data_IF_753029519807
#
_entry.id   IF_753029519807
#
_cell.length_a   1.000
_cell.length_b   1.000
_cell.length_c   1.000
_cell.angle_alpha   90.00
_cell.angle_beta   90.00
_cell.angle_gamma   90.00
#
_symmetry.space_group_name_H-M   'P 1'
#
loop_
_entity.id
_entity.type
_entity.pdbx_description
1 polymer ?
#
# COMPACT_ATOMS: atom_id res chain seq x y z
N UNK A 1 72.73 -23.10 -6.55
CA UNK A 1 71.96 -24.68 -5.85
C UNK A 1 70.77 -23.66 -5.28
N UNK A 2 69.82 -24.67 -6.50
CA UNK A 2 69.18 -25.92 -6.29
C UNK A 2 69.22 -26.63 -5.02
N UNK A 3 67.86 -27.19 -4.60
CA UNK A 3 66.50 -27.73 -4.82
C UNK A 3 65.52 -27.45 -4.24
N UNK A 4 64.53 -27.07 -4.47
CA UNK A 4 63.07 -27.79 -4.20
C UNK A 4 63.07 -29.13 -3.53
N UNK A 5 61.71 -29.33 -2.50
CA UNK A 5 60.50 -29.58 -2.86
C UNK A 5 59.45 -29.48 -1.47
N UNK A 6 58.14 -29.22 -1.45
CA UNK A 6 56.89 -29.19 -2.28
C UNK A 6 56.41 -30.68 -1.26
N UNK A 7 55.09 -30.21 -0.76
CA UNK A 7 53.81 -31.42 -0.64
C UNK A 7 52.93 -30.72 0.58
N UNK A 8 51.60 -29.86 -0.07
CA UNK A 8 51.11 -30.59 -0.64
C UNK A 8 49.37 -31.23 0.25
N UNK A 9 48.33 -30.37 0.88
CA UNK A 9 46.51 -30.82 0.86
C UNK A 9 46.36 -32.41 1.29
N UNK A 10 45.66 -32.08 2.34
CA UNK A 10 44.56 -32.54 2.79
C UNK A 10 43.47 -32.03 4.09
N UNK A 11 42.74 -31.17 3.77
CA UNK A 11 41.01 -31.77 3.85
C UNK A 11 40.32 -32.00 4.55
N UNK A 12 38.74 -31.26 5.01
CA UNK A 12 38.30 -32.69 6.03
C UNK A 12 38.31 -32.17 7.65
N UNK A 13 37.41 -31.44 8.31
CA UNK A 13 37.22 -31.44 9.33
C UNK A 13 36.45 -30.88 10.56
N UNK A 14 35.11 -30.22 9.51
CA UNK A 14 33.88 -29.66 9.57
C UNK A 14 33.83 -30.64 11.39
N UNK A 15 33.46 -30.19 12.47
CA UNK A 15 32.76 -30.25 13.46
C UNK A 15 32.35 -28.90 13.83
N UNK A 16 30.95 -29.05 12.87
CA UNK A 16 29.55 -28.41 13.51
C UNK A 16 29.54 -29.14 14.59
N UNK A 17 30.02 -28.36 15.69
CA UNK A 17 29.00 -28.75 17.30
C UNK A 17 27.45 -28.16 17.36
N UNK A 18 26.99 -29.25 16.56
CA UNK A 18 25.41 -28.98 16.36
C UNK A 18 24.76 -28.79 18.04
N UNK A 19 25.21 -28.27 18.70
CA UNK A 19 24.00 -27.61 20.09
C UNK A 19 22.46 -27.79 19.72
N UNK A 20 21.91 -28.57 19.49
CA UNK A 20 20.36 -29.04 19.37
C UNK A 20 19.71 -27.71 20.34
N UNK A 21 19.16 -26.57 19.44
CA UNK A 21 19.12 -25.72 20.14
C UNK A 21 18.05 -24.69 18.80
N UNK A 22 16.79 -24.35 18.30
CA UNK A 22 16.10 -23.89 17.94
C UNK A 22 16.72 -22.81 17.07
N UNK A 23 17.47 -22.87 16.18
CA UNK A 23 18.05 -21.30 15.75
C UNK A 23 18.02 -20.76 14.03
N UNK A 24 17.02 -19.60 13.97
CA UNK A 24 17.37 -19.38 12.89
C UNK A 24 16.36 -19.79 11.73
N UNK A 25 15.27 -20.26 11.76
CA UNK A 25 14.13 -20.72 10.97
C UNK A 25 13.42 -19.06 10.82
N UNK A 26 13.10 -18.16 11.11
CA UNK A 26 12.88 -16.71 11.38
C UNK A 26 13.12 -15.56 11.41
N UNK A 27 14.45 -15.80 10.32
CA UNK A 27 14.99 -14.63 10.08
C UNK A 27 14.48 -14.03 8.75
N UNK A 28 13.79 -13.77 7.74
CA UNK A 28 12.70 -13.09 7.07
C UNK A 28 11.23 -13.91 6.77
N UNK A 29 10.63 -13.91 8.43
CA UNK A 29 9.16 -14.03 8.11
C UNK A 29 8.50 -12.64 8.45
N UNK A 30 7.83 -11.98 6.92
CA UNK A 30 6.93 -10.98 6.67
C UNK A 30 5.95 -11.31 8.35
N UNK A 31 6.18 -9.99 8.60
CA UNK A 31 5.14 -9.46 9.73
C UNK A 31 3.82 -10.49 9.34
N UNK A 32 2.73 -11.38 10.70
CA UNK A 32 1.51 -11.68 9.71
C UNK A 32 0.12 -10.30 9.51
N UNK A 33 0.92 -9.22 10.35
CA UNK A 33 -0.28 -8.25 10.11
C UNK A 33 0.38 -7.66 9.59
N UNK A 34 1.67 -7.23 8.20
CA UNK A 34 1.65 -6.71 7.43
C UNK A 34 1.04 -6.66 6.27
N UNK A 35 1.13 -4.97 5.41
CA UNK A 35 0.15 -5.27 4.62
C UNK A 35 -0.56 -3.73 5.40
N UNK A 36 -1.57 -3.67 3.58
CA UNK A 36 -2.76 -1.79 3.86
C UNK A 36 -3.85 -2.65 4.40
N UNK A 37 -4.68 -1.54 5.48
CA UNK A 37 -5.20 -2.18 6.09
C UNK A 37 -6.26 -0.69 5.82
N UNK A 38 -7.59 -0.77 5.94
CA UNK A 38 -9.07 0.06 5.53
C UNK A 38 -10.21 -0.32 5.88
N UNK A 39 -10.56 0.86 6.87
CA UNK A 39 -11.68 0.92 7.78
C UNK A 39 -13.03 1.77 7.39
N UNK A 40 -13.78 1.30 6.13
CA UNK A 40 -14.55 2.13 4.81
C UNK A 40 -15.47 3.20 6.11
N UNK A 41 -15.94 2.55 7.25
CA UNK A 41 -17.14 3.42 8.10
C UNK A 41 -16.59 5.16 8.59
N UNK A 42 -15.00 4.79 9.14
CA UNK A 42 -14.32 5.63 9.45
C UNK A 42 -13.36 6.49 8.33
N UNK A 43 -13.61 5.82 7.33
CA UNK A 43 -12.41 6.11 6.40
C UNK A 43 -10.81 6.50 6.44
N UNK A 44 -10.77 5.12 7.32
CA UNK A 44 -9.35 5.33 8.17
C UNK A 44 -8.34 4.47 6.98
N UNK A 45 -6.88 4.24 7.46
CA UNK A 45 -6.17 3.75 6.41
C UNK A 45 -4.50 3.65 7.70
N UNK A 46 -4.26 2.42 7.88
CA UNK A 46 -3.26 1.85 8.38
C UNK A 46 -2.12 1.25 7.24
N UNK A 47 -0.86 1.32 6.98
CA UNK A 47 -0.26 1.00 6.36
C UNK A 47 0.98 0.18 7.27
N UNK A 48 1.05 -1.41 7.42
CA UNK A 48 2.17 -1.77 8.29
C UNK A 48 3.12 -2.48 7.35
N UNK A 49 4.52 -1.91 7.54
CA UNK A 49 5.44 -2.24 6.49
C UNK A 49 6.20 -3.56 7.33
N UNK A 50 7.11 -4.74 6.21
CA UNK A 50 7.54 -5.26 6.85
C UNK A 50 8.92 -4.82 7.39
N UNK A 51 9.06 -3.69 7.26
CA UNK A 51 10.86 -2.99 7.61
C UNK A 51 10.45 -2.73 9.43
N UNK A 52 8.96 -2.88 10.06
CA UNK A 52 8.64 -2.60 11.23
C UNK A 52 8.52 -0.93 11.35
N UNK A 53 8.21 0.01 9.54
CA UNK A 53 7.33 1.23 10.02
C UNK A 53 6.14 1.42 9.96
N UNK A 54 5.33 2.35 10.14
CA UNK A 54 3.96 2.48 9.75
C UNK A 54 3.48 3.90 9.39
N UNK A 55 2.79 3.97 8.36
CA UNK A 55 1.88 5.19 8.03
C UNK A 55 0.16 5.06 8.57
N UNK A 56 -0.26 6.26 8.63
CA UNK A 56 -2.06 6.43 9.33
C UNK A 56 -2.60 7.47 8.87
N UNK A 57 -3.55 7.30 8.37
CA UNK A 57 -4.50 8.72 8.16
C UNK A 57 -5.92 8.67 7.65
N UNK A 58 -6.22 9.58 7.21
CA UNK A 58 -8.14 9.84 6.55
C UNK A 58 -7.74 9.79 5.34
N UNK A 59 -8.77 8.65 4.60
CA UNK A 59 -8.32 8.13 3.19
C UNK A 59 -7.47 6.96 3.11
N UNK A 60 -8.44 6.25 2.15
CA UNK A 60 -7.01 5.22 1.94
C UNK A 60 -5.67 5.35 1.54
N UNK A 61 -4.77 5.09 1.50
CA UNK A 61 -3.06 5.47 1.37
C UNK A 61 -3.45 7.30 1.44
N UNK A 62 -3.92 7.50 2.28
CA UNK A 62 -3.43 8.82 3.07
C UNK A 62 -2.53 8.61 4.54
N UNK A 63 -1.48 9.37 4.36
CA UNK A 63 -0.23 9.73 5.11
C UNK A 63 -0.51 10.61 6.12
N UNK A 64 -1.10 10.63 7.14
CA UNK A 64 -0.65 12.24 7.98
C UNK A 64 -0.46 12.25 8.99
N UNK A 65 -0.04 10.88 9.55
CA UNK A 65 1.55 10.48 10.71
C UNK A 65 1.99 9.37 10.33
N UNK A 66 3.04 8.58 10.98
CA UNK A 66 3.79 7.69 10.94
C UNK A 66 5.04 7.13 12.01
N UNK A 67 5.86 6.37 11.91
CA UNK A 67 6.57 5.86 12.74
C UNK A 67 6.98 4.74 13.51
N UNK A 68 7.33 3.82 13.75
CA UNK A 68 7.49 2.33 13.75
C UNK A 68 6.16 1.72 14.67
N UNK A 69 6.49 0.39 14.66
CA UNK A 69 5.17 -0.33 15.31
C UNK A 69 6.36 -1.91 15.65
N UNK A 70 5.81 -2.25 16.93
CA UNK A 70 5.89 -3.95 17.60
C UNK A 70 4.63 -4.40 17.17
N UNK A 71 4.54 -5.88 17.53
CA UNK A 71 3.81 -6.48 17.23
C UNK A 71 3.78 -7.85 17.95
N UNK A 72 2.78 -8.33 19.04
CA UNK A 72 3.11 -10.04 19.39
C UNK A 72 1.47 -10.34 18.76
N UNK A 73 1.38 -11.53 19.20
CA UNK A 73 -0.07 -11.86 18.43
C UNK A 73 -1.38 -11.58 19.35
N UNK A 74 -1.41 -10.41 20.15
CA UNK A 74 -2.73 -9.80 20.89
C UNK A 74 -2.51 -8.55 20.58
N UNK A 75 -1.46 -7.79 20.45
CA UNK A 75 -1.47 -6.55 20.02
C UNK A 75 -0.71 -6.01 19.15
N UNK A 76 -0.76 -4.56 18.48
CA UNK A 76 0.21 -3.77 17.76
C UNK A 76 -0.10 -2.84 18.51
N UNK A 77 1.52 -2.06 18.84
CA UNK A 77 2.12 -1.04 19.46
C UNK A 77 2.42 0.23 18.30
N UNK A 78 1.88 1.03 18.46
CA UNK A 78 2.04 2.09 17.43
C UNK A 78 3.25 2.80 18.30
N UNK A 79 4.36 3.45 17.50
CA UNK A 79 5.54 4.54 18.22
C UNK A 79 5.46 5.31 17.02
N UNK A 80 4.06 6.37 17.67
CA UNK A 80 4.26 7.90 16.56
C UNK A 80 5.87 8.54 16.67
N UNK A 81 6.02 8.92 15.41
CA UNK A 81 7.64 9.88 15.73
C UNK A 81 6.80 11.16 14.75
N UNK A 82 6.32 11.17 13.72
CA UNK A 82 6.15 12.50 12.88
C UNK A 82 4.53 12.41 12.61
N UNK A 83 4.31 13.76 12.45
CA UNK A 83 2.77 14.05 12.06
C UNK A 83 3.23 14.78 9.93
N UNK A 84 2.33 14.31 9.18
CA UNK A 84 2.54 15.29 8.11
C UNK A 84 1.34 17.00 7.72
N UNK A 85 1.85 17.62 7.97
CA UNK A 85 1.39 18.85 7.70
C UNK A 85 0.07 19.13 6.24
N UNK A 86 -0.28 19.55 6.04
CA UNK A 86 -1.69 20.05 5.23
C UNK A 86 -0.56 20.27 4.15
N UNK A 87 0.45 20.51 4.07
CA UNK A 87 1.64 20.81 3.24
C UNK A 87 2.17 19.48 2.32
N UNK A 88 1.85 18.60 3.16
CA UNK A 88 2.82 17.13 2.95
C UNK A 88 4.35 17.39 3.62
N UNK A 89 4.51 18.26 4.59
CA UNK A 89 5.45 17.97 5.48
C UNK A 89 5.64 17.79 6.33
N UNK A 90 6.48 16.17 6.57
CA UNK A 90 6.64 16.17 7.81
C UNK A 90 7.55 16.83 8.92
N UNK A 91 7.14 16.31 10.41
CA UNK A 91 7.14 17.59 11.35
C UNK A 91 6.85 16.03 12.45
N UNK A 92 8.41 16.40 13.54
CA UNK A 92 8.49 15.47 14.48
C UNK A 92 7.22 15.71 15.94
N UNK A 93 6.86 14.21 16.01
CA UNK A 93 6.19 14.35 16.92
C UNK A 93 6.04 15.20 18.28
N UNK A 94 5.44 16.26 18.32
CA UNK A 94 5.58 16.81 19.71
C UNK A 94 5.37 15.38 20.99
N UNK A 95 6.23 15.53 21.79
CA UNK A 95 6.15 14.01 22.95
C UNK A 95 5.40 14.99 24.38
N UNK A 96 5.39 16.44 24.46
CA UNK A 96 4.38 16.82 24.93
C UNK A 96 2.59 16.72 24.86
N UNK A 97 2.62 16.40 23.54
CA UNK A 97 1.28 16.37 22.78
C UNK A 97 0.41 15.19 24.48
N UNK A 98 -0.82 15.51 24.88
CA UNK A 98 -1.66 15.11 25.62
C UNK A 98 -2.43 14.09 24.82
N UNK A 99 -2.37 13.83 23.87
CA UNK A 99 -2.90 12.86 22.94
C UNK A 99 -2.18 11.58 22.74
N UNK A 100 -2.31 10.50 23.29
CA UNK A 100 -2.00 8.81 23.76
C UNK A 100 -0.59 9.39 24.12
N UNK A 101 -0.18 8.32 25.37
CA UNK A 101 1.13 8.53 26.17
C UNK A 101 2.06 8.53 26.03
N UNK A 102 2.20 9.83 25.29
CA UNK A 102 4.06 10.01 24.82
C UNK A 102 4.16 9.65 23.36
N UNK A 103 3.24 9.80 22.38
CA UNK A 103 3.57 9.37 21.41
C UNK A 103 3.06 7.43 20.75
N UNK A 104 2.80 6.79 21.89
CA UNK A 104 2.31 5.32 21.69
C UNK A 104 1.01 4.99 22.20
N UNK A 105 0.59 4.18 20.90
CA UNK A 105 -0.62 3.91 20.69
C UNK A 105 -0.83 2.38 20.54
N UNK A 106 -1.08 1.64 21.72
CA UNK A 106 -1.96 0.25 21.66
C UNK A 106 -2.99 -0.29 21.50
N UNK A 107 -2.47 -1.20 20.28
CA UNK A 107 -4.36 -1.84 19.63
C UNK A 107 -4.59 -3.19 19.68
N UNK A 108 -5.41 -3.80 20.25
CA UNK A 108 -5.92 -5.12 20.72
C UNK A 108 -5.99 -5.76 19.47
N UNK A 109 -5.66 -6.33 18.77
CA UNK A 109 -6.22 -7.11 17.09
C UNK A 109 -6.43 -8.63 17.12
N UNK A 110 -7.41 -9.11 16.01
CA UNK A 110 -7.70 -10.22 15.80
C UNK A 110 -7.48 -10.07 14.75
N UNK A 111 -6.34 -10.92 13.93
CA UNK A 111 -6.64 -11.41 12.30
C UNK A 111 -7.68 -12.55 12.14
N UNK A 112 -7.73 -12.17 10.93
CA UNK A 112 -8.85 -13.30 10.47
C UNK A 112 -8.31 -14.07 9.08
N UNK A 113 -8.62 -15.15 8.62
CA UNK A 113 -8.43 -16.18 8.04
C UNK A 113 -8.63 -15.34 6.27
N UNK A 114 -10.01 -14.43 6.70
CA UNK A 114 -10.68 -13.54 5.32
C UNK A 114 -10.08 -12.41 5.14
N UNK A 115 -8.68 -12.09 5.42
CA UNK A 115 -8.08 -11.07 5.52
C UNK A 115 -8.70 -9.60 6.18
N UNK A 116 -8.85 -9.78 7.50
CA UNK A 116 -9.99 -8.95 8.18
C UNK A 116 -9.00 -8.85 9.22
N UNK A 117 -8.92 -7.44 9.61
CA UNK A 117 -8.14 -6.71 10.78
C UNK A 117 -9.18 -6.44 11.82
N UNK A 118 -9.46 -7.29 13.22
CA UNK A 118 -10.43 -6.62 14.08
C UNK A 118 -9.51 -5.82 14.98
N UNK A 119 -8.94 -4.49 15.10
CA UNK A 119 -8.92 -3.65 16.21
C UNK A 119 -9.95 -3.22 17.09
N UNK A 120 -9.35 -3.64 18.51
CA UNK A 120 -10.53 -3.49 19.68
C UNK A 120 -10.40 -1.98 20.41
N UNK A 121 -10.94 -1.22 20.51
CA UNK A 121 -10.82 0.40 21.01
C UNK A 121 -12.23 0.61 22.07
N UNK A 122 -11.51 1.19 23.18
CA UNK A 122 -12.73 1.82 24.25
C UNK A 122 -13.90 2.22 23.38
N UNK A 123 -13.95 3.00 22.35
CA UNK A 123 -14.85 4.06 21.29
C UNK A 123 -15.44 2.38 20.56
N UNK A 124 -15.35 1.15 20.28
CA UNK A 124 -15.62 0.12 19.66
C UNK A 124 -14.76 -0.53 19.15
N UNK A 125 -15.40 -1.74 18.35
CA UNK A 125 -14.31 -2.45 17.68
C UNK A 125 -14.37 -1.72 16.03
N UNK A 126 -13.24 -1.63 15.50
CA UNK A 126 -12.83 -1.24 14.12
C UNK A 126 -12.54 -2.60 13.61
N UNK A 127 -13.32 -2.88 11.87
CA UNK A 127 -13.25 -4.38 11.43
C UNK A 127 -12.46 -3.64 10.19
N UNK A 128 -11.02 -3.97 10.00
CA UNK A 128 -10.14 -3.15 8.77
C UNK A 128 -10.48 -4.24 7.98
N UNK A 129 -10.73 -4.21 6.65
CA UNK A 129 -9.96 -5.24 5.50
C UNK A 129 -8.83 -4.94 4.95
N UNK A 130 -7.96 -6.00 4.87
CA UNK A 130 -7.02 -5.56 3.74
C UNK A 130 -6.88 -5.44 2.54
N UNK A 131 -6.21 -4.72 1.84
CA UNK A 131 -6.02 -3.62 0.84
C UNK A 131 -5.27 -4.43 -0.13
N UNK A 132 -5.50 -4.27 -1.19
CA UNK A 132 -3.98 -5.33 -2.11
C UNK A 132 -2.94 -6.47 -1.51
N UNK A 133 -3.49 -7.02 -2.94
CA UNK A 133 -2.25 -8.38 -2.56
C UNK A 133 -0.96 -7.34 -3.11
N UNK A 134 0.41 -7.96 -3.19
CA UNK A 134 1.80 -7.62 -3.37
C UNK A 134 1.95 -6.24 -4.36
N UNK A 135 3.24 -5.38 -3.54
CA UNK A 135 3.20 -4.44 -4.40
C UNK A 135 3.72 -4.95 -5.93
N UNK A 136 3.17 -4.04 -6.95
CA UNK A 136 3.12 -4.50 -8.51
C UNK A 136 3.62 -3.04 -9.31
N UNK A 137 4.40 -3.12 -9.69
CA UNK A 137 5.25 -2.04 -10.79
C UNK A 137 4.43 -1.43 -11.50
N UNK A 138 4.77 -0.21 -11.38
CA UNK A 138 3.48 0.36 -12.34
C UNK A 138 4.07 0.44 -13.89
N UNK A 139 2.89 -0.71 -14.64
CA UNK A 139 3.55 -1.06 -15.98
C UNK A 139 2.21 -0.83 -17.18
N UNK A 140 2.36 -0.91 -18.25
CA UNK A 140 1.16 -0.46 -19.53
C UNK A 140 0.61 -1.73 -19.16
N UNK A 141 1.01 -2.87 -18.87
CA UNK A 141 0.12 -4.02 -18.73
C UNK A 141 -0.33 -4.10 -17.43
N UNK A 142 0.00 -3.21 -16.22
CA UNK A 142 -0.51 -3.80 -14.81
C UNK A 142 -1.44 -2.79 -14.81
N UNK A 143 -1.78 -1.99 -15.70
CA UNK A 143 -2.80 -1.06 -15.53
C UNK A 143 -4.14 -1.08 -16.34
N UNK A 144 -3.93 -1.99 -17.31
CA UNK A 144 -4.98 -2.48 -17.99
C UNK A 144 -6.20 -3.23 -16.82
N UNK A 145 -7.18 -2.83 -17.45
CA UNK A 145 -8.78 -3.21 -16.69
C UNK A 145 -9.20 -2.50 -16.04
N UNK A 146 -10.49 -2.49 -15.21
CA UNK A 146 -11.26 -1.43 -14.69
C UNK A 146 -11.07 -0.80 -13.57
N UNK A 147 -11.17 0.47 -13.63
CA UNK A 147 -11.09 1.22 -11.60
C UNK A 147 -12.07 1.88 -11.45
N UNK A 148 -12.70 1.63 -10.62
CA UNK A 148 -13.83 2.63 -10.22
C UNK A 148 -13.44 4.09 -8.99
N UNK A 149 -13.21 5.02 -9.34
CA UNK A 149 -13.30 6.29 -8.33
C UNK A 149 -13.61 6.05 -7.41
N UNK A 150 -12.79 6.07 -6.14
CA UNK A 150 -13.38 5.65 -4.73
C UNK A 150 -13.56 6.95 -3.89
N UNK A 151 -14.01 8.04 -4.61
CA UNK A 151 -14.84 9.43 -3.91
C UNK A 151 -15.94 9.39 -4.77
N UNK A 152 -16.81 8.64 -5.75
CA UNK A 152 -17.88 9.00 -6.54
C UNK A 152 -17.85 7.85 -7.80
N UNK A 153 -18.61 8.16 -8.18
CA UNK A 153 -19.65 7.09 -9.37
C UNK A 153 -18.85 6.95 -10.80
N UNK A 154 -17.63 7.89 -11.02
CA UNK A 154 -16.68 7.66 -11.93
C UNK A 154 -16.06 6.71 -11.81
N UNK A 155 -16.22 5.92 -13.29
CA UNK A 155 -15.45 4.41 -13.56
C UNK A 155 -14.21 4.79 -14.70
N UNK A 156 -12.81 4.26 -14.67
CA UNK A 156 -12.03 4.39 -15.76
C UNK A 156 -11.85 2.63 -16.35
N UNK A 157 -11.60 2.48 -17.74
CA UNK A 157 -11.11 1.60 -18.04
C UNK A 157 -10.21 1.61 -19.14
N UNK A 158 -9.07 0.93 -18.88
CA UNK A 158 -8.10 0.85 -19.74
C UNK A 158 -7.96 -0.30 -20.60
N UNK A 159 -7.99 -0.38 -22.10
CA UNK A 159 -7.81 -1.42 -22.38
C UNK A 159 -6.23 -1.73 -23.31
N UNK A 160 -6.13 -2.96 -23.15
CA UNK A 160 -4.92 -3.55 -24.04
C UNK A 160 -4.27 -3.45 -25.43
N UNK A 161 -5.72 -2.55 -26.36
CA UNK A 161 -5.55 -1.74 -27.66
C UNK A 161 -5.19 -0.58 -27.29
N UNK A 162 -4.38 0.11 -26.04
CA UNK A 162 -4.72 1.76 -26.20
C UNK A 162 -5.72 2.39 -25.86
N UNK A 163 -7.02 1.92 -25.72
CA UNK A 163 -7.96 2.81 -25.53
C UNK A 163 -8.30 3.36 -24.22
N UNK A 164 -8.77 4.18 -23.79
CA UNK A 164 -9.92 4.26 -22.64
C UNK A 164 -11.45 4.54 -22.98
N UNK A 165 -11.89 4.29 -21.40
CA UNK A 165 -12.55 4.75 -21.55
C UNK A 165 -13.25 5.62 -19.87
N UNK A 166 -14.24 6.08 -19.80
CA UNK A 166 -14.55 7.32 -18.51
C UNK A 166 -16.13 7.01 -18.32
N UNK A 167 -17.01 6.19 -17.44
CA UNK A 167 -18.38 5.58 -17.48
C UNK A 167 -18.56 7.07 -16.00
N UNK A 168 -19.84 7.73 -15.65
CA UNK A 168 -20.23 7.82 -14.57
C UNK A 168 -21.67 7.06 -14.56
N UNK A 169 -21.53 6.12 -13.09
CA UNK A 169 -22.21 5.91 -12.84
C UNK A 169 -23.28 6.87 -11.91
N UNK A 170 -24.66 6.93 -13.10
CA UNK A 170 -25.74 8.06 -12.52
C UNK A 170 -26.62 6.77 -12.08
N UNK A 171 -26.90 6.57 -10.82
CA UNK A 171 -28.12 5.82 -10.49
C UNK A 171 -29.28 6.09 -11.25
N UNK A 172 -29.71 5.33 -12.08
CA UNK A 172 -31.01 5.49 -13.42
C UNK A 172 -31.85 6.51 -13.11
N UNK A 173 -31.92 7.52 -13.70
CA UNK A 173 -33.08 7.75 -14.31
C UNK A 173 -33.10 9.73 -15.28
N UNK A 174 -32.38 9.24 -16.29
CA UNK A 174 -32.82 10.09 -17.32
C UNK A 174 -32.04 9.60 -18.67
N UNK A 175 -32.21 9.26 -19.53
CA UNK A 175 -31.34 8.42 -20.75
C UNK A 175 -31.55 9.54 -21.97
N UNK A 176 -30.66 10.89 -21.25
CA UNK A 176 -29.60 11.48 -22.19
C UNK A 176 -28.44 11.28 -22.11
N UNK A 177 -27.84 10.53 -23.01
CA UNK A 177 -26.94 10.37 -23.26
C UNK A 177 -25.54 10.65 -22.22
N UNK A 178 -25.05 9.95 -21.56
CA UNK A 178 -23.95 10.34 -20.53
C UNK A 178 -22.78 10.61 -21.48
N UNK A 179 -22.18 11.76 -21.53
CA UNK A 179 -21.55 11.95 -22.43
C UNK A 179 -19.64 10.94 -22.40
N UNK A 180 -19.87 9.84 -22.83
CA UNK A 180 -18.57 8.78 -22.78
C UNK A 180 -17.50 9.65 -23.11
N UNK A 181 -16.74 9.90 -21.84
CA UNK A 181 -15.16 10.19 -22.28
C UNK A 181 -14.51 9.13 -22.63
N UNK A 182 -14.65 8.67 -24.08
CA UNK A 182 -13.41 7.66 -24.53
C UNK A 182 -12.30 8.01 -25.58
N UNK A 183 -11.10 7.23 -25.89
CA UNK A 183 -10.01 7.85 -26.65
C UNK A 183 -9.18 7.11 -26.32
N UNK A 184 -8.09 7.67 -26.67
CA UNK A 184 -6.43 6.41 -26.26
C UNK A 184 -6.03 7.24 -25.35
N UNK A 185 -5.24 6.29 -24.87
CA UNK A 185 -3.95 6.19 -23.92
C UNK A 185 -2.50 5.98 -24.33
N UNK A 186 -1.71 6.55 -23.56
CA UNK A 186 -0.18 6.27 -23.52
C UNK A 186 0.41 6.26 -22.01
N UNK A 187 1.02 5.20 -21.91
CA UNK A 187 1.81 5.06 -20.28
C UNK A 187 3.17 5.28 -20.49
N UNK A 188 4.31 6.66 -20.19
CA UNK A 188 5.52 6.33 -19.99
C UNK A 188 5.99 7.12 -19.11
N UNK A 189 7.18 6.58 -18.33
CA UNK A 189 7.77 6.93 -17.55
C UNK A 189 7.25 7.72 -16.40
N UNK A 190 5.92 6.62 -15.63
CA UNK A 190 5.16 7.32 -14.42
C UNK A 190 3.84 8.10 -15.17
N UNK A 191 3.62 8.47 -16.35
CA UNK A 191 2.85 9.36 -17.06
C UNK A 191 1.77 8.81 -18.11
N UNK A 192 0.73 8.90 -17.01
CA UNK A 192 -0.70 8.22 -17.97
C UNK A 192 -1.14 9.79 -18.68
N UNK A 193 -1.36 9.64 -19.86
CA UNK A 193 -1.52 10.73 -21.03
C UNK A 193 -3.22 9.78 -21.66
N UNK A 194 -4.30 10.91 -21.11
CA UNK A 194 -5.58 10.42 -22.11
C UNK A 194 -5.84 11.62 -22.95
N UNK A 195 -5.88 11.24 -24.43
CA UNK A 195 -6.62 11.99 -25.43
C UNK A 195 -8.07 11.05 -26.09
N UNK A 196 -8.92 12.31 -26.11
CA UNK A 196 -10.15 11.97 -26.47
C UNK A 196 -10.14 12.91 -28.06
N UNK A 197 -9.01 13.21 -28.48
CA UNK A 197 -8.79 14.21 -30.15
C UNK A 197 -9.02 15.74 -29.83
N UNK A 198 -10.11 16.10 -28.76
CA UNK A 198 -10.37 17.42 -27.89
C UNK A 198 -9.52 17.96 -26.72
N UNK A 199 -9.11 17.29 -26.03
CA UNK A 199 -8.12 17.27 -25.03
C UNK A 199 -7.54 16.42 -24.81
N UNK A 200 -6.17 16.30 -23.71
CA UNK A 200 -4.95 15.90 -23.33
C UNK A 200 -4.91 16.36 -22.13
N UNK A 201 -4.79 14.89 -21.39
CA UNK A 201 -5.06 14.68 -19.76
C UNK A 201 -3.78 14.05 -19.32
N UNK A 202 -2.96 14.49 -18.84
CA UNK A 202 -1.67 14.00 -17.96
C UNK A 202 -1.65 13.82 -16.58
N UNK A 203 -1.83 12.52 -16.41
CA UNK A 203 -1.52 11.76 -14.76
C UNK A 203 -0.55 11.20 -14.54
N UNK A 204 0.01 11.95 -13.42
CA UNK A 204 1.39 11.14 -12.44
C UNK A 204 0.56 10.15 -12.19
N UNK A 205 1.02 8.72 -12.14
CA UNK A 205 0.55 7.45 -12.06
C UNK A 205 1.34 6.63 -11.70
N UNK A 206 0.20 6.03 -10.24
CA UNK A 206 1.06 5.01 -9.66
C UNK A 206 0.18 3.78 -9.50
N UNK A 207 0.48 2.29 -9.56
CA UNK A 207 -0.20 1.53 -8.65
C UNK A 207 0.60 1.35 -7.42
N UNK A 208 -0.35 2.13 -6.80
CA UNK A 208 0.24 1.60 -5.22
C UNK A 208 0.14 0.28 -4.60
N UNK A 209 -0.89 -0.16 -5.23
CA UNK A 209 -1.22 -2.22 -4.84
C UNK A 209 -1.49 -2.18 -6.84
N UNK A 210 -1.19 -3.56 -6.59
CA UNK A 210 -2.21 -4.73 -8.01
C UNK A 210 -3.63 -3.93 -7.79
N UNK A 211 -4.65 -4.26 -7.28
CA UNK A 211 -5.94 -3.42 -6.86
C UNK A 211 -6.40 -1.99 -7.10
N UNK A 212 -4.86 -0.92 -6.35
CA UNK A 212 -4.73 0.50 -5.97
C UNK A 212 -4.02 0.97 -7.25
N UNK A 213 -5.07 2.42 -7.88
CA UNK A 213 -4.60 2.59 -8.65
C UNK A 213 -4.25 4.87 -8.41
N UNK A 214 -3.49 4.94 -8.05
CA UNK A 214 -2.81 6.75 -8.32
C UNK A 214 -3.13 7.45 -8.88
N UNK A 215 -3.74 8.26 -9.47
CA UNK A 215 -3.11 9.43 -10.24
C UNK A 215 -3.45 10.76 -9.81
N UNK A 216 -2.35 11.87 -10.08
CA UNK A 216 -2.12 12.65 -9.49
C UNK A 216 -2.03 14.06 -10.88
N UNK A 217 -2.81 15.20 -11.29
CA UNK A 217 -2.67 16.15 -11.73
C UNK A 217 -2.84 17.70 -10.94
N UNK A 218 -2.52 18.49 -11.54
CA UNK A 218 -2.78 20.12 -11.00
C UNK A 218 -4.15 20.50 -10.31
N UNK A 219 -5.23 19.46 -10.88
CA UNK A 219 -6.05 19.45 -9.91
C UNK A 219 -6.67 18.97 -8.28
N UNK A 220 -5.65 17.89 -8.56
CA UNK A 220 -5.49 16.91 -7.20
C UNK A 220 -4.83 15.42 -7.53
N UNK A 221 -5.07 14.75 -6.59
CA UNK A 221 -5.01 13.01 -6.05
C UNK A 221 -6.64 12.95 -5.92
N UNK A 222 -6.08 11.44 -7.42
CA UNK A 222 -7.40 10.57 -7.50
C UNK A 222 -6.83 9.46 -7.14
N UNK A 223 -8.06 8.16 -6.15
CA UNK A 223 -7.43 7.38 -5.93
C UNK A 223 -9.03 6.32 -6.88
N UNK A 224 -8.51 5.32 -7.39
CA UNK A 224 -9.15 3.99 -8.00
C UNK A 224 -9.15 2.40 -7.06
N UNK A 225 -9.98 2.21 -7.05
CA UNK A 225 -9.68 0.88 -6.91
C UNK A 225 -10.66 0.00 -7.93
N UNK A 226 -9.30 -1.13 -8.52
CA UNK A 226 -9.67 -2.35 -9.91
C UNK A 226 -10.94 -2.73 -9.05
N UNK A 227 -11.81 -2.85 -10.53
CA UNK A 227 -13.16 -3.72 -10.27
C UNK A 227 -12.61 -5.28 -10.83
N UNK A 228 -12.58 -6.09 -9.94
CA UNK A 228 -12.07 -7.04 -10.00
C UNK A 228 -13.51 -8.15 -10.87
N UNK A 229 -13.48 -8.91 -12.07
CA UNK A 229 -15.06 -9.72 -12.77
C UNK A 229 -14.73 -10.87 -12.20
#
# INVERSE_FOLDING_TARGET
>A
MKIKKLTLIMMFGLMVVITSGCFATDLFKTPAVSGDWYHKDSNTYIALSDDGTFTMGYGKGNANTGGTYDYDKKEITLHLEYTVSAEGKKEDWDTNSTIGSGGKIVMPYELRNDETMKIKSEGGNLTYTKIGGEPIETTTENLIGSWKYEKGGLQLALSQDGTYRITEDHGSQDQTASAEDQGTYTFENGVLTLNNGSNIRLFKTELVMADRLCMENETGTFFYTRIVK
#
